data_IF_357392438399
#
_entry.id   IF_357392438399
#
_cell.length_a   1.000
_cell.length_b   1.000
_cell.length_c   1.000
_cell.angle_alpha   90.00
_cell.angle_beta   90.00
_cell.angle_gamma   90.00
#
_symmetry.space_group_name_H-M   'P 1'
#
loop_
_entity.id
_entity.type
_entity.pdbx_description
1 polymer ?
#
# COMPACT_ATOMS: atom_id res chain seq x y z
N UNK A 1 7.21 0.24 -33.39
CA UNK A 1 5.77 -0.36 -32.88
C UNK A 1 6.80 -1.73 -32.46
N UNK A 2 7.19 -1.90 -31.34
CA UNK A 2 7.27 -3.34 -30.84
C UNK A 2 6.32 -3.69 -29.58
N UNK A 3 5.44 -4.78 -30.59
CA UNK A 3 4.46 -5.37 -29.16
C UNK A 3 5.24 -6.10 -28.39
N UNK A 4 5.09 -5.65 -26.97
CA UNK A 4 5.33 -6.40 -26.01
C UNK A 4 4.56 -7.43 -25.85
N UNK A 5 4.56 -8.32 -25.81
CA UNK A 5 3.83 -10.03 -25.59
C UNK A 5 3.63 -9.51 -24.19
N UNK A 6 2.17 -9.73 -23.60
CA UNK A 6 1.85 -10.05 -22.88
C UNK A 6 2.51 -11.54 -21.61
N UNK A 7 3.39 -10.71 -20.46
CA UNK A 7 3.93 -11.98 -19.93
C UNK A 7 3.05 -12.44 -18.65
N UNK A 8 3.26 -13.38 -18.18
CA UNK A 8 2.49 -14.00 -17.13
C UNK A 8 1.80 -13.17 -16.38
N UNK A 9 -0.12 -13.38 -16.23
CA UNK A 9 -0.39 -12.80 -14.69
C UNK A 9 -0.23 -13.55 -13.79
N UNK A 10 0.57 -14.05 -13.47
CA UNK A 10 1.15 -13.91 -12.26
C UNK A 10 1.87 -13.77 -10.95
N UNK A 11 2.57 -12.29 -11.16
CA UNK A 11 2.86 -11.25 -10.35
C UNK A 11 2.53 -9.91 -11.13
N UNK A 12 1.97 -8.90 -9.85
CA UNK A 12 1.24 -7.98 -10.30
C UNK A 12 2.10 -6.98 -9.17
N UNK A 13 3.49 -6.82 -9.52
CA UNK A 13 4.66 -6.11 -8.65
C UNK A 13 5.08 -5.92 -9.01
N UNK A 14 7.07 -5.35 -8.77
CA UNK A 14 8.32 -5.10 -9.68
C UNK A 14 8.46 -4.61 -8.02
N UNK A 15 9.64 -5.50 -7.53
CA UNK A 15 10.56 -4.91 -6.04
C UNK A 15 11.46 -5.38 -6.22
N UNK A 16 12.62 -4.84 -5.61
CA UNK A 16 14.09 -5.39 -5.46
C UNK A 16 14.54 -6.72 -5.07
N UNK A 17 13.82 -7.35 -3.76
CA UNK A 17 13.37 -8.53 -3.17
C UNK A 17 12.96 -8.70 -2.16
N UNK A 18 11.71 -9.80 -2.50
CA UNK A 18 10.51 -10.23 -1.53
C UNK A 18 10.52 -10.54 -0.60
N UNK A 19 12.02 -11.76 -0.58
CA UNK A 19 12.48 -11.90 0.71
C UNK A 19 12.82 -10.74 2.24
N UNK A 20 12.50 -9.77 1.52
CA UNK A 20 12.78 -8.47 2.66
C UNK A 20 11.54 -8.24 3.40
N UNK A 21 10.15 -9.46 3.11
CA UNK A 21 8.39 -9.04 3.50
C UNK A 21 8.18 -9.05 4.98
N UNK A 22 9.28 -9.94 6.08
CA UNK A 22 9.07 -10.05 7.38
C UNK A 22 9.17 -9.02 7.70
N UNK A 23 10.67 -8.35 7.63
CA UNK A 23 11.58 -7.25 7.87
C UNK A 23 10.61 -6.29 7.49
N UNK A 24 10.30 -6.18 6.69
CA UNK A 24 9.40 -4.60 6.79
C UNK A 24 8.36 -4.69 7.17
N UNK A 25 7.52 -5.94 7.51
CA UNK A 25 6.21 -6.14 8.31
C UNK A 25 6.12 -5.65 9.45
N UNK A 26 7.58 -5.74 10.02
CA UNK A 26 8.06 -5.32 11.92
C UNK A 26 8.55 -4.28 11.67
N UNK A 27 8.86 -3.32 10.74
CA UNK A 27 9.06 -2.12 10.52
C UNK A 27 7.50 -1.51 10.85
N UNK A 28 6.89 -1.59 9.51
CA UNK A 28 5.65 -1.64 9.43
C UNK A 28 4.69 -1.39 11.08
N UNK A 29 5.05 -2.51 11.72
CA UNK A 29 4.31 -2.62 12.61
C UNK A 29 5.10 -1.59 13.88
N UNK A 30 6.26 -1.09 13.84
CA UNK A 30 6.49 -0.16 14.50
C UNK A 30 6.22 1.22 14.62
N UNK A 31 6.41 1.68 12.83
CA UNK A 31 5.54 2.66 12.35
C UNK A 31 4.35 2.83 12.80
N UNK A 32 3.72 2.24 12.97
CA UNK A 32 1.70 1.92 13.40
C UNK A 32 1.49 2.62 14.75
N UNK A 33 2.54 2.40 15.86
CA UNK A 33 2.56 3.08 16.91
C UNK A 33 3.19 4.80 16.80
N UNK A 34 3.60 5.22 15.96
CA UNK A 34 4.45 6.35 15.53
C UNK A 34 3.18 7.48 14.77
N UNK A 35 2.20 6.44 14.27
CA UNK A 35 1.26 7.32 13.44
C UNK A 35 -0.03 7.16 13.61
N UNK A 36 -0.41 7.69 14.88
CA UNK A 36 -1.92 7.70 16.20
C UNK A 36 -3.13 8.09 14.96
N UNK A 37 -2.68 9.08 14.41
CA UNK A 37 -3.90 9.75 13.23
C UNK A 37 -4.18 8.88 12.56
N UNK A 38 -3.48 8.01 11.62
CA UNK A 38 -3.79 6.69 10.93
C UNK A 38 -4.24 5.92 11.56
N UNK A 39 -3.44 5.20 12.36
CA UNK A 39 -4.37 4.25 13.55
C UNK A 39 -6.07 4.51 13.67
N UNK A 40 -6.19 5.81 14.05
CA UNK A 40 -7.42 6.50 14.63
C UNK A 40 -8.47 6.68 13.30
N UNK A 41 -7.96 7.06 12.14
CA UNK A 41 -9.08 6.91 11.07
C UNK A 41 -8.91 5.79 10.77
N UNK A 42 -8.69 4.59 10.92
CA UNK A 42 -8.77 3.11 10.76
C UNK A 42 -9.74 2.46 11.68
N UNK A 43 -9.54 3.11 12.65
CA UNK A 43 -10.58 2.29 13.72
C UNK A 43 -12.20 3.39 13.61
N UNK A 44 -12.13 4.38 13.40
CA UNK A 44 -13.17 5.48 13.18
C UNK A 44 -13.97 4.97 11.84
N UNK A 45 -13.53 4.82 10.93
CA UNK A 45 -14.05 4.58 9.22
C UNK A 45 -13.51 3.45 8.98
N UNK A 46 -13.11 2.14 9.41
CA UNK A 46 -12.89 1.63 8.97
C UNK A 46 -14.45 -0.12 8.66
N UNK A 47 -15.01 0.79 9.85
CA UNK A 47 -16.83 -0.51 9.30
C UNK A 47 -17.17 0.32 8.26
N UNK A 48 -17.20 1.96 8.38
CA UNK A 48 -18.13 2.45 7.45
C UNK A 48 -17.38 2.02 5.93
N UNK A 49 -15.69 1.96 5.39
CA UNK A 49 -15.57 1.65 4.18
C UNK A 49 -15.90 2.63 3.18
N UNK A 50 -15.61 4.21 3.80
CA UNK A 50 -15.70 5.02 2.92
C UNK A 50 -15.28 5.26 1.46
N UNK A 51 -14.01 4.27 1.15
CA UNK A 51 -13.42 4.20 0.18
C UNK A 51 -13.69 3.35 -0.60
N UNK A 52 -15.09 2.24 -0.45
CA UNK A 52 -15.39 0.70 -1.10
C UNK A 52 -15.34 1.62 -2.59
N UNK A 53 -15.21 1.09 -3.34
CA UNK A 53 -15.24 0.88 -4.67
C UNK A 53 -14.28 2.14 -5.35
N UNK A 54 -13.29 3.10 -4.78
CA UNK A 54 -11.85 3.42 -5.40
C UNK A 54 -11.48 3.32 -5.37
N UNK A 55 -10.90 3.37 -6.89
CA UNK A 55 -9.36 3.11 -7.46
C UNK A 55 -8.25 3.96 -7.08
N UNK A 56 -7.20 3.93 -6.40
CA UNK A 56 -6.70 5.25 -6.22
C UNK A 56 -4.96 4.31 -6.51
N UNK A 57 -4.10 5.40 -7.63
CA UNK A 57 -2.63 5.51 -7.98
C UNK A 57 -2.12 6.12 -7.39
N UNK A 58 -1.00 6.02 -6.54
CA UNK A 58 -0.28 6.78 -5.96
C UNK A 58 1.23 6.72 -6.52
N UNK A 59 1.98 7.93 -6.46
CA UNK A 59 3.18 8.09 -6.49
C UNK A 59 4.26 9.27 -5.74
N UNK A 60 4.43 8.49 -4.22
CA UNK A 60 4.87 8.99 -3.32
C UNK A 60 5.97 8.16 -2.52
N UNK A 61 6.78 8.51 -2.05
CA UNK A 61 8.70 7.94 -2.09
C UNK A 61 7.81 6.61 -1.00
N UNK A 62 8.46 5.10 -1.08
CA UNK A 62 7.82 4.28 -0.97
C UNK A 62 8.69 3.66 0.38
N UNK A 63 8.50 4.41 1.35
CA UNK A 63 8.84 4.52 2.57
C UNK A 63 7.72 3.25 3.40
N UNK A 64 8.61 2.96 4.61
CA UNK A 64 7.32 1.99 5.73
C UNK A 64 6.28 3.00 6.10
N UNK A 65 6.19 4.66 6.66
CA UNK A 65 5.44 5.29 6.99
C UNK A 65 4.63 5.28 5.28
N UNK A 66 4.58 5.19 4.47
CA UNK A 66 3.96 5.17 3.11
C UNK A 66 2.99 4.09 3.04
N UNK A 67 3.63 2.63 3.88
CA UNK A 67 3.41 1.21 3.27
C UNK A 67 2.00 1.83 5.05
N UNK A 68 1.89 2.41 6.04
CA UNK A 68 0.76 2.63 6.75
C UNK A 68 -0.29 3.45 6.22
N UNK A 69 0.03 4.45 5.61
CA UNK A 69 -0.86 5.44 4.40
C UNK A 69 -1.85 4.59 3.57
N UNK A 70 -1.18 3.43 2.84
CA UNK A 70 -1.36 2.48 1.85
C UNK A 70 -2.36 1.77 2.36
N UNK A 71 -1.93 1.08 3.65
CA UNK A 71 -2.93 -0.29 4.39
C UNK A 71 -3.92 0.92 4.97
N UNK A 72 -4.09 1.86 5.29
CA UNK A 72 -5.55 2.60 6.04
C UNK A 72 -5.97 3.02 4.55
N UNK A 73 -5.77 3.05 3.16
CA UNK A 73 -6.68 3.44 2.55
C UNK A 73 -7.31 1.90 2.24
N UNK A 74 -6.65 0.98 2.50
CA UNK A 74 -6.96 -0.44 1.44
C UNK A 74 -8.41 -0.72 3.01
N UNK A 75 -7.40 -0.41 4.30
CA UNK A 75 -8.74 -0.88 5.24
C UNK A 75 -9.99 -0.02 5.48
N UNK A 76 -9.56 1.07 4.77
CA UNK A 76 -11.06 2.42 4.47
C UNK A 76 -12.01 1.89 3.12
N UNK A 77 -11.53 0.94 2.58
CA UNK A 77 -11.88 0.37 1.25
C UNK A 77 -11.42 -0.28 -0.29
N UNK A 78 -9.92 1.11 -0.66
CA UNK A 78 -10.18 1.29 -1.84
C UNK A 78 -9.06 0.28 -2.18
N UNK A 79 -9.19 0.33 -3.45
CA UNK A 79 -8.05 -0.84 -4.39
C UNK A 79 -7.01 0.27 -4.99
N UNK A 80 -5.95 -0.21 -4.42
CA UNK A 80 -4.80 0.83 -4.62
C UNK A 80 -3.60 -0.46 -5.66
N UNK A 81 -2.86 0.88 -6.43
CA UNK A 81 -1.45 0.64 -6.89
C UNK A 81 -0.33 1.70 -6.69
N UNK A 82 0.35 1.25 -6.92
CA UNK A 82 1.93 2.23 -6.09
C UNK A 82 2.87 2.08 -6.77
N UNK A 83 3.96 3.36 -7.15
CA UNK A 83 5.18 3.47 -7.35
C UNK A 83 6.02 5.06 -6.77
N UNK A 84 7.12 4.37 -7.11
CA UNK A 84 7.59 5.61 -5.58
C UNK A 84 8.46 6.84 -6.77
N UNK A 85 8.04 7.78 -6.34
CA UNK A 85 8.01 8.99 -6.95
C UNK A 85 9.94 9.52 -6.93
N UNK A 86 10.58 8.96 -6.02
CA UNK A 86 11.86 9.46 -6.40
C UNK A 86 12.40 7.86 -5.97
#
# INVERSE_FOLDING_TARGET
>A
MATASAQNASQDYVVRDIALADYGRAEIAIAETEMPGLMALRAEFGAARPLKGARITGSLHMTIQTAVLIETLVALGAEVRWATCN
#
